data_IF_860872630614
#
_entry.id   IF_860872630614
#
_cell.length_a   1.000
_cell.length_b   1.000
_cell.length_c   1.000
_cell.angle_alpha   90.00
_cell.angle_beta   90.00
_cell.angle_gamma   90.00
#
_symmetry.space_group_name_H-M   'P 1'
#
loop_
_entity.id
_entity.type
_entity.pdbx_description
1 polymer ?
#
# COMPACT_ATOMS: atom_id res chain seq x y z
N UNK A 1 -8.01 -11.84 -13.90
CA UNK A 1 -8.03 -10.78 -12.93
C UNK A 1 -8.71 -9.43 -12.83
N UNK A 2 -8.82 -8.73 -14.11
CA UNK A 2 -9.23 -7.15 -14.19
C UNK A 2 -11.07 -7.27 -13.67
N UNK A 3 -11.84 -8.57 -14.24
CA UNK A 3 -12.42 -8.04 -13.57
C UNK A 3 -12.93 -8.53 -12.07
N UNK A 4 -12.22 -8.85 -11.43
CA UNK A 4 -11.97 -9.09 -9.68
C UNK A 4 -11.43 -7.91 -9.36
N UNK A 5 -10.74 -7.21 -10.10
CA UNK A 5 -10.41 -5.97 -9.30
C UNK A 5 -11.09 -5.01 -9.17
N UNK A 6 -11.80 -4.90 -10.86
CA UNK A 6 -13.40 -3.77 -11.16
C UNK A 6 -13.88 -4.07 -9.49
N UNK A 7 -14.35 -5.19 -9.29
CA UNK A 7 -15.30 -5.40 -8.10
C UNK A 7 -14.87 -4.92 -7.19
N UNK A 8 -13.45 -5.87 -6.61
CA UNK A 8 -13.28 -5.17 -5.05
C UNK A 8 -12.90 -3.65 -4.93
N UNK A 9 -12.70 -3.26 -6.27
CA UNK A 9 -12.70 -1.46 -6.08
C UNK A 9 -13.94 -1.02 -5.98
N UNK A 10 -14.91 -1.13 -6.96
CA UNK A 10 -16.43 -0.73 -6.44
C UNK A 10 -16.94 -1.04 -5.32
N UNK A 11 -16.56 -2.27 -4.28
CA UNK A 11 -16.95 -2.62 -2.83
C UNK A 11 -15.87 -1.86 -1.99
N UNK A 12 -15.14 -1.37 -2.16
CA UNK A 12 -13.72 -0.68 -1.11
C UNK A 12 -14.56 0.38 -1.32
N UNK A 13 -14.80 1.30 -2.45
CA UNK A 13 -15.17 2.31 -2.47
C UNK A 13 -16.87 2.88 -1.90
N UNK A 14 -17.76 2.06 -1.95
CA UNK A 14 -18.99 1.71 -1.63
C UNK A 14 -19.07 2.13 -0.21
N UNK A 15 -17.69 1.18 0.82
CA UNK A 15 -18.35 0.97 1.71
C UNK A 15 -17.48 2.39 2.21
N UNK A 16 -16.32 2.87 1.77
CA UNK A 16 -15.66 4.25 2.55
C UNK A 16 -16.62 5.34 2.52
N UNK A 17 -17.67 5.05 0.98
CA UNK A 17 -18.53 6.61 0.80
C UNK A 17 -19.42 6.14 1.96
N UNK A 18 -19.90 5.03 2.28
CA UNK A 18 -20.92 5.10 3.57
C UNK A 18 -20.21 5.44 4.65
N UNK A 19 -19.52 4.77 5.12
CA UNK A 19 -18.56 4.97 6.39
C UNK A 19 -18.55 6.87 6.19
N UNK A 20 -18.21 7.31 5.35
CA UNK A 20 -18.08 9.22 5.51
C UNK A 20 -19.21 9.22 5.58
N UNK A 21 -20.48 8.69 4.92
CA UNK A 21 -22.31 9.35 4.87
C UNK A 21 -22.74 9.19 6.32
N UNK A 22 -21.90 7.92 7.13
CA UNK A 22 -22.63 7.95 7.97
C UNK A 22 -21.76 8.72 9.58
N UNK A 23 -20.61 9.63 9.48
CA UNK A 23 -19.64 10.03 9.78
C UNK A 23 -18.69 9.51 10.51
N UNK A 24 -17.96 8.28 10.04
CA UNK A 24 -17.27 7.45 10.60
C UNK A 24 -16.18 7.84 11.32
N UNK A 25 -15.62 8.42 10.49
CA UNK A 25 -14.08 9.28 10.46
C UNK A 25 -14.19 9.99 11.96
N UNK A 26 -15.08 10.63 12.08
CA UNK A 26 -14.97 11.72 12.95
C UNK A 26 -15.69 10.87 14.67
N UNK A 27 -15.90 9.81 14.68
CA UNK A 27 -15.82 8.88 16.17
C UNK A 27 -14.44 8.09 16.19
N UNK A 28 -12.92 8.63 15.71
CA UNK A 28 -12.16 7.71 15.62
C UNK A 28 -11.27 8.67 16.65
N UNK A 29 -10.69 7.95 17.64
CA UNK A 29 -10.11 8.38 18.85
C UNK A 29 -8.57 8.96 18.29
N UNK A 30 -8.11 9.63 18.92
CA UNK A 30 -6.67 10.16 18.68
C UNK A 30 -5.63 9.34 18.23
N UNK A 31 -5.61 8.34 18.93
CA UNK A 31 -4.58 7.29 19.12
C UNK A 31 -4.69 6.52 17.53
N UNK A 32 -6.08 6.38 17.17
CA UNK A 32 -6.25 5.61 16.18
C UNK A 32 -5.95 6.54 15.18
N UNK A 33 -6.17 7.43 14.61
CA UNK A 33 -6.56 8.68 13.96
C UNK A 33 -4.92 8.86 13.71
N UNK A 34 -3.97 9.05 14.67
CA UNK A 34 -2.50 9.09 14.69
C UNK A 34 -1.48 7.55 13.98
N UNK A 35 -2.44 6.40 14.55
CA UNK A 35 -2.15 5.24 13.86
C UNK A 35 -1.66 5.16 12.73
N UNK A 36 -3.13 5.30 11.88
CA UNK A 36 -3.22 5.61 10.49
C UNK A 36 -2.40 6.33 9.87
N UNK A 37 -2.20 7.82 10.09
CA UNK A 37 -1.42 8.53 9.80
C UNK A 37 0.08 7.69 9.65
N UNK A 38 0.21 7.79 10.20
CA UNK A 38 1.81 7.11 10.83
C UNK A 38 2.84 5.72 10.09
N UNK A 39 1.16 4.50 10.48
CA UNK A 39 1.79 3.28 10.74
C UNK A 39 0.67 2.67 9.30
N UNK A 40 -0.59 2.96 9.14
CA UNK A 40 -0.69 2.77 7.88
C UNK A 40 -0.29 3.37 6.49
N UNK A 41 -0.38 4.85 7.03
CA UNK A 41 0.70 5.71 6.11
C UNK A 41 1.84 5.31 5.43
N UNK A 42 2.83 4.38 6.49
CA UNK A 42 3.62 3.91 6.31
C UNK A 42 4.37 2.68 5.79
N UNK A 43 2.68 2.05 5.86
CA UNK A 43 2.97 0.39 5.04
C UNK A 43 2.67 0.68 3.92
N UNK A 44 1.95 1.78 3.26
CA UNK A 44 1.78 2.22 1.74
C UNK A 44 3.25 2.03 0.98
N UNK A 45 4.26 2.50 1.87
CA UNK A 45 5.99 2.60 0.88
C UNK A 45 6.34 1.06 0.93
N UNK A 46 5.88 0.36 1.42
CA UNK A 46 6.23 -1.10 1.84
C UNK A 46 5.99 -1.75 0.82
N UNK A 47 4.41 -1.82 0.23
CA UNK A 47 3.29 -2.45 -0.93
C UNK A 47 3.97 -1.99 -1.98
N UNK A 48 4.34 -0.50 -2.00
CA UNK A 48 4.90 0.33 -3.50
C UNK A 48 6.45 -0.52 -4.07
N UNK A 49 7.30 -0.30 -2.96
CA UNK A 49 8.42 -0.91 -3.21
C UNK A 49 8.44 -2.45 -3.28
N UNK A 50 7.51 -3.19 -3.00
CA UNK A 50 7.75 -4.63 -3.38
C UNK A 50 6.28 -4.78 -4.84
N UNK A 51 5.79 -3.76 -4.41
CA UNK A 51 4.82 -3.64 -6.29
C UNK A 51 6.15 -3.71 -7.33
N UNK A 52 7.38 -2.94 -7.39
CA UNK A 52 7.94 -2.28 -8.19
C UNK A 52 9.35 -3.50 -8.10
N UNK A 53 9.58 -4.18 -7.20
CA UNK A 53 10.55 -5.18 -7.22
C UNK A 53 10.01 -6.45 -7.92
N UNK A 54 8.54 -6.43 -8.22
CA UNK A 54 7.35 -7.40 -8.58
C UNK A 54 7.58 -6.89 -10.33
N UNK A 55 7.94 -6.36 -10.66
CA UNK A 55 7.46 -5.42 -12.13
C UNK A 55 9.00 -5.50 -12.87
N UNK A 56 9.89 -5.53 -11.80
CA UNK A 56 11.51 -5.56 -12.71
C UNK A 56 11.49 -7.31 -12.46
N UNK A 57 11.21 -8.03 -11.66
CA UNK A 57 10.98 -9.60 -11.97
C UNK A 57 10.60 -10.06 -12.89
N UNK A 58 9.47 -10.04 -13.41
CA UNK A 58 8.62 -10.54 -14.31
C UNK A 58 9.07 -10.12 -15.78
N UNK A 59 10.36 -9.08 -16.20
CA UNK A 59 10.65 -9.35 -17.16
C UNK A 59 11.78 -10.20 -16.86
N UNK A 60 12.20 -10.95 -16.22
CA UNK A 60 13.09 -12.10 -16.25
C UNK A 60 12.51 -13.40 -16.44
N UNK A 61 11.99 -13.69 -15.90
CA UNK A 61 11.07 -14.92 -15.79
C UNK A 61 11.17 -16.22 -17.36
N UNK A 62 11.63 -17.41 -16.99
CA UNK A 62 11.96 -17.59 -18.07
C UNK A 62 10.74 -18.33 -18.77
N UNK A 63 9.36 -18.07 -18.42
CA UNK A 63 8.00 -18.66 -18.97
C UNK A 63 6.98 -17.53 -19.05
N UNK A 64 5.94 -17.95 -19.95
CA UNK A 64 5.15 -17.18 -19.98
C UNK A 64 4.11 -16.73 -18.61
N UNK A 65 3.74 -18.13 -18.11
CA UNK A 65 2.94 -17.89 -16.67
C UNK A 65 4.09 -17.73 -15.77
N UNK A 66 5.23 -17.82 -15.85
CA UNK A 66 5.76 -16.71 -14.24
C UNK A 66 5.51 -15.51 -14.25
N UNK A 67 6.12 -15.08 -15.66
CA UNK A 67 6.00 -13.50 -16.00
C UNK A 67 4.29 -12.74 -15.69
N UNK A 68 3.85 -13.56 -16.34
CA UNK A 68 1.94 -13.14 -15.94
C UNK A 68 1.43 -13.30 -14.63
N UNK A 69 2.11 -14.61 -13.65
CA UNK A 69 2.06 -14.85 -12.38
C UNK A 69 2.67 -13.33 -11.66
N UNK A 70 3.70 -12.96 -11.76
CA UNK A 70 4.17 -11.93 -11.15
C UNK A 70 4.35 -11.04 -11.11
N UNK A 71 3.51 -10.74 -12.88
CA UNK A 71 3.12 -9.56 -13.16
C UNK A 71 1.67 -8.86 -12.12
N UNK A 72 0.94 -10.18 -12.20
CA UNK A 72 -0.42 -10.13 -11.43
C UNK A 72 0.04 -9.80 -9.64
N UNK A 73 0.84 -10.48 -9.38
CA UNK A 73 1.04 -10.06 -7.87
C UNK A 73 1.85 -8.87 -7.38
N UNK A 74 2.78 -8.23 -8.67
CA UNK A 74 3.05 -6.68 -8.67
C UNK A 74 1.68 -6.28 -8.98
N UNK A 75 0.56 -6.06 -9.37
CA UNK A 75 -0.61 -5.45 -9.57
C UNK A 75 -1.28 -5.61 -8.43
N UNK A 76 -1.07 -6.71 -7.82
CA UNK A 76 -2.05 -6.59 -6.52
C UNK A 76 -1.31 -5.42 -5.36
N UNK A 77 0.31 -5.72 -5.19
CA UNK A 77 0.64 -5.22 -4.09
C UNK A 77 0.86 -3.36 -4.68
N UNK A 78 1.31 -2.81 -5.88
CA UNK A 78 0.62 -1.31 -6.27
C UNK A 78 -0.89 -0.49 -6.23
N UNK A 79 -1.76 -2.04 -6.88
CA UNK A 79 -3.13 -1.73 -5.63
C UNK A 79 -3.43 -1.60 -4.61
N UNK A 80 -2.91 -2.36 -3.64
CA UNK A 80 -3.33 -2.22 -2.65
C UNK A 80 -2.35 -0.83 -1.51
N UNK A 81 -1.20 -0.37 -2.37
CA UNK A 81 -0.54 0.78 -1.84
C UNK A 81 -1.42 1.90 -2.24
N UNK A 82 -1.94 2.33 -3.42
CA UNK A 82 -2.90 3.37 -4.14
C UNK A 82 -4.38 3.16 -2.98
N UNK A 83 -4.84 1.82 -3.14
CA UNK A 83 -6.34 2.18 -2.08
C UNK A 83 -5.96 2.28 -0.79
N UNK A 84 -4.98 2.05 0.29
CA UNK A 84 -4.15 2.65 1.51
C UNK A 84 -4.31 3.91 1.16
N UNK A 85 -3.53 4.96 0.16
CA UNK A 85 -3.60 6.41 -0.24
C UNK A 85 -4.95 7.00 -0.30
N UNK A 86 -5.64 6.54 -1.07
CA UNK A 86 -7.12 7.03 -1.44
C UNK A 86 -7.90 6.74 0.04
N UNK A 87 -7.96 5.57 1.05
CA UNK A 87 -8.53 5.61 1.80
C UNK A 87 -8.17 6.71 2.96
N UNK A 88 -6.66 7.06 2.89
CA UNK A 88 -5.87 7.99 3.90
C UNK A 88 -6.36 9.46 3.76
N UNK A 89 -6.60 9.46 2.23
CA UNK A 89 -6.98 10.99 2.00
C UNK A 89 -8.34 11.07 1.81
N UNK A 90 -9.73 9.84 1.67
CA UNK A 90 -10.59 9.93 2.37
C UNK A 90 -11.29 10.67 3.31
N UNK A 91 -10.69 9.85 4.67
CA UNK A 91 -10.68 9.72 6.02
C UNK A 91 -10.09 11.37 6.54
N UNK A 92 -8.90 11.56 5.94
CA UNK A 92 -8.16 13.01 6.61
C UNK A 92 -8.71 13.89 6.28
N UNK A 93 -9.74 14.13 5.10
CA UNK A 93 -10.41 15.40 5.24
C UNK A 93 -11.67 15.73 5.89
N UNK A 94 -12.10 14.37 6.87
CA UNK A 94 -13.05 14.62 7.69
C UNK A 94 -12.49 14.97 9.40
N UNK A 95 -11.33 14.74 9.40
CA UNK A 95 -10.39 14.60 11.04
C UNK A 95 -9.88 16.20 11.11
N UNK A 96 -9.61 16.68 11.88
CA UNK A 96 -9.20 17.82 12.23
C UNK A 96 -7.91 17.42 12.49
N UNK A 97 -7.02 18.39 12.32
CA UNK A 97 -5.27 18.29 12.40
C UNK A 97 -4.68 17.09 12.00
N UNK A 98 -4.83 16.14 10.87
CA UNK A 98 -4.50 15.28 10.31
C UNK A 98 -3.18 15.65 9.09
N UNK A 99 -2.13 15.18 9.14
CA UNK A 99 -1.32 15.13 8.39
C UNK A 99 -0.83 14.32 7.51
N UNK A 100 -0.69 14.76 6.48
CA UNK A 100 -0.46 13.89 5.26
C UNK A 100 1.01 12.90 4.48
N UNK A 101 1.83 13.67 5.62
CA UNK A 101 3.37 13.42 5.19
C UNK A 101 3.49 12.99 6.66
N UNK A 102 3.04 12.67 7.62
CA UNK A 102 3.50 11.61 8.72
C UNK A 102 3.87 10.48 8.44
N UNK A 103 2.77 9.63 7.32
CA UNK A 103 3.40 8.50 6.87
C UNK A 103 4.61 8.03 6.37
N UNK A 104 4.75 8.77 5.36
CA UNK A 104 6.46 8.91 4.60
C UNK A 104 7.41 9.13 5.62
N UNK A 105 7.21 10.66 6.62
CA UNK A 105 8.38 10.68 7.97
C UNK A 105 9.03 9.11 8.66
N UNK A 106 7.24 8.61 9.36
CA UNK A 106 7.95 7.36 9.92
C UNK A 106 8.21 6.16 8.99
N UNK A 107 7.97 6.03 7.60
CA UNK A 107 9.07 5.23 6.68
C UNK A 107 10.26 5.57 6.64
N UNK A 108 10.72 6.69 6.81
CA UNK A 108 12.11 7.35 6.52
C UNK A 108 12.55 6.99 7.55
N UNK A 109 12.01 7.47 8.84
CA UNK A 109 13.26 8.40 10.36
C UNK A 109 12.91 7.36 11.13
N UNK A 110 11.56 6.70 11.40
CA UNK A 110 11.24 5.31 12.55
C UNK A 110 11.96 4.22 12.63
N UNK A 111 12.48 4.07 13.63
CA UNK A 111 13.18 3.27 13.92
C UNK A 111 12.62 1.58 14.07
N UNK A 112 11.10 1.65 13.71
CA UNK A 112 10.06 0.27 13.59
C UNK A 112 10.34 0.03 12.36
N UNK A 113 10.44 0.82 11.23
CA UNK A 113 10.11 0.91 9.75
C UNK A 113 11.18 0.78 9.28
N UNK A 114 12.67 0.33 9.94
CA UNK A 114 13.63 0.54 9.53
C UNK A 114 14.05 -0.41 8.80
N UNK A 115 13.97 -1.71 9.77
CA UNK A 115 14.20 -3.12 9.38
C UNK A 115 13.18 -3.40 7.94
N UNK A 116 11.78 -3.13 7.95
CA UNK A 116 11.22 -3.50 6.93
C UNK A 116 11.70 -2.24 5.75
N UNK A 117 12.09 -1.29 5.68
CA UNK A 117 12.84 -0.81 4.73
C UNK A 117 13.88 -1.14 4.14
N UNK A 118 14.96 -1.47 5.01
CA UNK A 118 16.34 -2.27 4.27
C UNK A 118 15.65 -3.57 3.65
N UNK A 119 14.54 -4.64 3.91
CA UNK A 119 14.34 -5.44 3.69
C UNK A 119 14.15 -5.29 2.25
N UNK A 120 13.10 -4.31 2.13
CA UNK A 120 12.13 -3.91 0.80
C UNK A 120 13.43 -3.65 0.08
N UNK A 121 14.36 -2.33 0.26
CA UNK A 121 15.02 -1.79 -0.66
C UNK A 121 16.14 -3.40 -1.37
N UNK A 122 16.44 -4.22 -0.40
CA UNK A 122 17.53 -4.97 -0.55
C UNK A 122 17.01 -5.89 -1.63
N UNK A 123 15.87 -6.51 -1.42
CA UNK A 123 14.62 -7.08 -2.54
C UNK A 123 14.77 -6.48 -3.76
N UNK A 124 14.66 -5.03 -3.97
CA UNK A 124 14.35 -3.81 -4.85
C UNK A 124 15.83 -4.49 -5.40
N UNK A 125 17.13 -4.08 -5.01
CA UNK A 125 18.56 -4.44 -5.40
C UNK A 125 18.82 -5.73 -6.24
N UNK A 126 17.94 -6.80 -5.53
CA UNK A 126 18.62 -8.09 -5.97
C UNK A 126 18.96 -8.30 -7.74
N UNK A 127 19.30 -9.17 -8.18
CA UNK A 127 19.69 -9.61 -9.55
C UNK A 127 18.64 -10.73 -9.84
N UNK A 128 18.78 -11.66 -9.09
CA UNK A 128 17.60 -12.79 -9.44
C UNK A 128 16.48 -12.73 -9.15
N UNK A 129 15.40 -12.76 -10.21
CA UNK A 129 14.22 -12.76 -9.98
C UNK A 129 13.37 -13.96 -9.31
N UNK A 130 14.15 -15.04 -9.29
CA UNK A 130 13.62 -15.72 -8.18
C UNK A 130 13.54 -15.48 -6.41
N UNK A 131 15.02 -14.87 -6.07
CA UNK A 131 15.21 -14.28 -5.10
C UNK A 131 14.28 -12.96 -4.77
N UNK A 132 14.05 -12.22 -5.58
CA UNK A 132 13.24 -11.02 -5.65
C UNK A 132 11.51 -11.76 -5.04
N UNK A 133 10.92 -12.44 -5.38
CA UNK A 133 9.67 -13.54 -5.56
C UNK A 133 9.62 -14.10 -4.25
#
# INVERSE_FOLDING_TARGET
>A
HYQRQSKIETMVQSVITNARRAGAPKTFDKVWSKLLQAHLGAWKHAEFGLGTSLMQAQRYGYTQMINNATLTNSSYKLRLAQDITLYLAEIGMDIAGWDDELGKKHWLEDGVWQGTREAVETIMGMADYLEQY
#
